data_IF_919400680741
#
_entry.id   IF_919400680741
#
_cell.length_a   1.000
_cell.length_b   1.000
_cell.length_c   1.000
_cell.angle_alpha   90.00
_cell.angle_beta   90.00
_cell.angle_gamma   90.00
#
_symmetry.space_group_name_H-M   'P 1'
#
loop_
_entity.id
_entity.type
_entity.pdbx_description
1 polymer ?
#
# COMPACT_ATOMS: atom_id res chain seq x y z
N UNK A 1 -95.68 21.40 -114.52
CA UNK A 1 -96.49 20.99 -115.75
C UNK A 1 -97.18 20.05 -116.22
N UNK A 2 -98.57 20.22 -115.78
CA UNK A 2 -99.80 18.92 -115.88
C UNK A 2 -101.02 19.57 -114.72
N UNK A 3 -101.73 20.69 -115.72
CA UNK A 3 -102.81 21.18 -114.58
C UNK A 3 -103.91 20.11 -114.92
N UNK A 4 -104.90 19.61 -114.20
CA UNK A 4 -105.58 18.75 -113.94
C UNK A 4 -106.70 19.79 -113.91
N UNK A 5 -106.84 20.52 -115.37
CA UNK A 5 -109.15 20.57 -115.50
C UNK A 5 -110.01 19.77 -114.88
N UNK A 6 -110.26 20.17 -113.81
CA UNK A 6 -112.15 19.91 -113.40
C UNK A 6 -112.81 21.15 -113.73
N UNK A 7 -113.09 21.03 -114.90
CA UNK A 7 -114.33 21.61 -115.39
C UNK A 7 -115.62 21.18 -115.39
N UNK A 8 -116.69 21.81 -115.11
CA UNK A 8 -117.91 21.88 -114.23
C UNK A 8 -118.91 21.03 -115.26
N UNK A 9 -119.45 19.74 -114.31
CA UNK A 9 -120.31 19.16 -114.86
C UNK A 9 -121.36 19.64 -114.07
N UNK A 10 -123.12 20.69 -114.57
CA UNK A 10 -123.77 20.83 -114.25
C UNK A 10 -124.76 19.53 -113.40
N UNK A 11 -125.05 19.77 -111.99
CA UNK A 11 -125.30 18.58 -110.98
C UNK A 11 -126.65 19.56 -110.78
N UNK A 12 -127.92 18.97 -111.07
CA UNK A 12 -129.11 19.53 -110.72
C UNK A 12 -130.37 18.23 -109.93
N UNK A 13 -129.45 17.63 -108.90
CA UNK A 13 -130.74 17.24 -107.81
C UNK A 13 -130.03 17.44 -106.65
N UNK A 14 -131.10 17.65 -105.57
CA UNK A 14 -130.76 19.06 -104.37
C UNK A 14 -131.05 17.64 -103.39
N UNK A 15 -131.13 16.05 -103.78
CA UNK A 15 -130.53 14.56 -102.60
C UNK A 15 -129.36 14.84 -102.79
N UNK A 16 -128.80 14.72 -103.58
CA UNK A 16 -126.96 14.46 -103.66
C UNK A 16 -126.27 15.68 -103.76
N UNK A 17 -126.91 17.15 -103.45
CA UNK A 17 -126.31 18.07 -102.46
C UNK A 17 -126.22 18.01 -101.13
N UNK A 18 -126.70 17.20 -100.71
CA UNK A 18 -127.49 16.87 -99.02
C UNK A 18 -126.42 15.77 -98.52
N UNK A 19 -126.37 14.56 -99.67
CA UNK A 19 -125.86 13.30 -99.49
C UNK A 19 -124.06 13.60 -98.98
N UNK A 20 -123.34 15.01 -100.47
CA UNK A 20 -122.14 15.72 -100.36
C UNK A 20 -122.07 16.06 -99.24
N UNK A 21 -122.96 16.98 -98.80
CA UNK A 21 -122.61 17.73 -97.81
C UNK A 21 -122.20 16.88 -96.03
N UNK A 22 -123.71 15.88 -96.21
CA UNK A 22 -123.22 14.81 -95.13
C UNK A 22 -121.78 14.24 -95.27
N UNK A 23 -121.43 13.70 -96.22
CA UNK A 23 -120.00 13.55 -96.49
C UNK A 23 -118.85 14.58 -96.18
N UNK A 24 -118.88 15.71 -96.38
CA UNK A 24 -118.83 16.80 -96.13
C UNK A 24 -118.07 17.18 -94.51
N UNK A 25 -119.27 16.91 -94.03
CA UNK A 25 -119.68 17.26 -92.88
C UNK A 25 -119.08 15.97 -91.72
N UNK A 26 -119.28 14.31 -91.67
CA UNK A 26 -118.32 13.80 -91.64
C UNK A 26 -117.09 13.97 -91.45
N UNK A 27 -116.67 14.55 -92.68
CA UNK A 27 -114.89 14.49 -93.26
C UNK A 27 -114.84 15.70 -92.52
N UNK A 28 -115.54 16.58 -92.04
CA UNK A 28 -115.12 18.20 -91.39
C UNK A 28 -114.94 17.15 -89.52
N UNK A 29 -115.45 16.64 -89.09
CA UNK A 29 -116.01 15.35 -87.84
C UNK A 29 -114.20 14.81 -87.61
N UNK A 30 -114.07 14.10 -88.66
CA UNK A 30 -112.95 13.18 -88.73
C UNK A 30 -111.85 14.13 -88.60
N UNK A 31 -111.55 15.27 -89.71
CA UNK A 31 -110.43 16.01 -89.68
C UNK A 31 -110.38 16.78 -88.13
N UNK A 32 -111.42 17.15 -87.75
CA UNK A 32 -111.58 17.58 -86.12
C UNK A 32 -110.69 16.63 -84.94
N UNK A 33 -111.40 15.23 -85.49
CA UNK A 33 -111.17 14.56 -84.14
C UNK A 33 -109.30 13.97 -84.88
N UNK A 34 -109.48 13.80 -86.34
CA UNK A 34 -107.39 13.87 -86.04
C UNK A 34 -107.04 15.01 -85.61
N UNK A 35 -107.12 16.08 -86.08
CA UNK A 35 -106.66 17.69 -85.31
C UNK A 35 -106.46 17.46 -83.98
N UNK A 36 -107.50 17.09 -82.87
CA UNK A 36 -107.47 17.11 -81.44
C UNK A 36 -106.77 15.77 -80.87
N UNK A 37 -106.49 14.94 -81.70
CA UNK A 37 -105.65 13.30 -81.45
C UNK A 37 -104.40 13.94 -81.97
N UNK A 38 -104.48 14.89 -82.45
CA UNK A 38 -102.54 15.25 -83.19
C UNK A 38 -101.90 16.09 -82.18
N UNK A 39 -103.01 17.24 -81.17
CA UNK A 39 -102.74 18.21 -80.41
C UNK A 39 -102.57 17.33 -79.50
N UNK A 40 -103.20 16.05 -78.96
CA UNK A 40 -103.01 15.46 -77.57
C UNK A 40 -101.71 14.56 -77.66
N UNK A 41 -101.59 14.28 -78.75
CA UNK A 41 -100.12 14.15 -79.14
C UNK A 41 -98.86 14.85 -79.09
N UNK A 42 -99.17 15.83 -79.65
CA UNK A 42 -98.09 17.36 -79.49
C UNK A 42 -98.15 17.31 -78.19
N UNK A 43 -99.03 17.85 -77.34
CA UNK A 43 -99.01 18.45 -76.00
C UNK A 43 -98.46 16.73 -75.23
N UNK A 44 -98.68 15.66 -75.06
CA UNK A 44 -97.60 14.72 -74.84
C UNK A 44 -96.57 14.52 -74.93
N UNK A 45 -96.18 14.79 -76.13
CA UNK A 45 -94.77 14.82 -76.56
C UNK A 45 -94.28 16.12 -75.78
N UNK A 46 -94.40 17.06 -75.95
CA UNK A 46 -94.77 18.34 -75.08
C UNK A 46 -94.36 18.26 -73.92
N UNK A 47 -95.07 17.52 -73.25
CA UNK A 47 -95.10 16.98 -71.62
C UNK A 47 -93.62 16.07 -71.43
N UNK A 48 -93.30 15.33 -72.05
CA UNK A 48 -92.26 14.27 -72.20
C UNK A 48 -91.29 14.60 -72.18
N UNK A 49 -90.90 15.74 -73.38
CA UNK A 49 -89.87 16.98 -73.65
C UNK A 49 -89.68 17.21 -72.15
N UNK A 50 -90.77 18.17 -71.53
CA UNK A 50 -90.45 19.37 -70.33
C UNK A 50 -90.19 18.12 -69.61
N UNK A 51 -90.57 17.18 -68.98
CA UNK A 51 -89.47 16.11 -67.93
C UNK A 51 -88.21 15.78 -68.48
N UNK A 52 -88.13 15.45 -69.76
CA UNK A 52 -87.06 15.10 -69.91
C UNK A 52 -85.60 16.10 -69.72
N UNK A 53 -86.20 17.50 -70.16
CA UNK A 53 -85.77 18.73 -69.63
C UNK A 53 -85.38 18.99 -68.30
N UNK A 54 -86.01 18.52 -67.07
CA UNK A 54 -86.24 18.69 -65.70
C UNK A 54 -85.23 17.60 -65.31
N UNK A 55 -85.56 16.78 -66.05
CA UNK A 55 -84.21 15.44 -65.51
C UNK A 55 -83.13 15.63 -66.13
N UNK A 56 -82.65 16.39 -66.91
CA UNK A 56 -81.23 16.72 -67.58
C UNK A 56 -80.77 17.50 -66.65
N UNK A 57 -81.38 18.75 -66.41
CA UNK A 57 -81.37 19.81 -65.10
C UNK A 57 -80.95 19.68 -63.84
N UNK A 58 -81.63 18.49 -63.49
CA UNK A 58 -81.39 17.54 -62.08
C UNK A 58 -79.87 16.98 -62.34
N UNK A 59 -79.41 16.08 -63.32
CA UNK A 59 -78.59 15.78 -63.37
C UNK A 59 -77.31 16.27 -63.66
N UNK A 60 -77.51 17.62 -64.38
CA UNK A 60 -76.59 18.88 -64.48
C UNK A 60 -75.99 19.01 -62.85
N UNK A 61 -77.19 19.53 -62.37
CA UNK A 61 -77.19 19.95 -61.00
C UNK A 61 -76.11 18.57 -59.99
N UNK A 62 -76.79 17.79 -59.99
CA UNK A 62 -76.34 16.93 -59.71
C UNK A 62 -74.63 16.61 -59.89
N UNK A 63 -74.67 16.38 -61.27
CA UNK A 63 -72.99 16.60 -61.86
C UNK A 63 -72.31 17.60 -61.31
N UNK A 64 -72.66 18.87 -61.39
CA UNK A 64 -71.80 20.07 -60.98
C UNK A 64 -71.96 19.61 -59.07
N UNK A 65 -72.55 19.34 -57.82
CA UNK A 65 -72.52 19.11 -56.94
C UNK A 65 -70.83 17.86 -56.78
N UNK A 66 -71.19 16.83 -57.40
CA UNK A 66 -70.46 15.77 -57.09
C UNK A 66 -68.75 16.19 -57.77
N UNK A 67 -68.88 17.33 -58.72
CA UNK A 67 -67.92 18.13 -59.40
C UNK A 67 -66.86 18.34 -58.03
N UNK A 68 -67.72 19.37 -57.60
CA UNK A 68 -67.22 20.28 -56.09
C UNK A 68 -66.48 19.51 -55.14
N UNK A 69 -67.52 18.15 -54.79
CA UNK A 69 -67.56 17.66 -53.71
C UNK A 69 -65.87 17.00 -54.29
N UNK A 70 -65.66 16.52 -55.43
CA UNK A 70 -64.21 15.95 -56.03
C UNK A 70 -63.08 16.76 -55.67
N UNK A 71 -63.35 18.22 -55.52
CA UNK A 71 -62.35 18.82 -55.97
C UNK A 71 -62.05 19.49 -54.61
N UNK A 72 -62.99 19.39 -53.62
CA UNK A 72 -62.76 19.31 -52.22
C UNK A 72 -61.86 18.43 -51.38
N UNK A 73 -62.27 16.66 -51.82
CA UNK A 73 -61.89 15.54 -52.00
C UNK A 73 -60.06 15.51 -52.17
N UNK A 74 -59.76 15.90 -53.13
CA UNK A 74 -58.77 16.50 -54.06
C UNK A 74 -57.77 17.27 -52.79
N UNK A 75 -58.37 18.33 -52.60
CA UNK A 75 -57.79 19.30 -52.21
C UNK A 75 -57.39 18.97 -50.21
N UNK A 76 -58.23 18.28 -49.69
CA UNK A 76 -58.34 17.62 -48.59
C UNK A 76 -56.92 16.72 -48.60
N UNK A 77 -56.78 15.97 -49.50
CA UNK A 77 -55.69 14.48 -49.90
C UNK A 77 -54.56 15.75 -50.36
N UNK A 78 -54.44 16.88 -51.02
CA UNK A 78 -53.35 17.43 -51.21
C UNK A 78 -52.92 17.51 -49.72
N UNK A 79 -53.38 18.47 -48.78
CA UNK A 79 -53.31 19.17 -47.54
C UNK A 79 -53.07 18.06 -46.43
N UNK A 80 -53.55 17.09 -46.85
CA UNK A 80 -53.10 16.10 -45.78
C UNK A 80 -51.47 15.24 -46.18
N UNK A 81 -51.68 15.18 -47.43
CA UNK A 81 -49.81 14.76 -48.28
C UNK A 81 -48.71 16.10 -47.64
N UNK A 82 -49.28 17.08 -48.14
CA UNK A 82 -48.15 18.65 -47.32
C UNK A 82 -47.98 18.44 -45.78
N UNK A 83 -48.88 17.78 -44.78
CA UNK A 83 -48.79 17.96 -43.66
C UNK A 83 -47.69 16.26 -43.58
N UNK A 84 -48.00 15.39 -44.07
CA UNK A 84 -47.62 14.20 -43.93
C UNK A 84 -45.75 14.11 -44.31
N UNK A 85 -45.61 14.82 -45.46
CA UNK A 85 -44.73 15.40 -45.97
C UNK A 85 -44.05 16.30 -45.12
N UNK A 86 -44.49 17.13 -44.42
CA UNK A 86 -44.13 18.10 -43.16
C UNK A 86 -43.45 17.02 -41.80
N UNK A 87 -44.36 16.12 -41.42
CA UNK A 87 -43.84 15.43 -40.37
C UNK A 87 -42.71 14.71 -40.46
N UNK A 88 -42.73 14.05 -42.36
CA UNK A 88 -41.61 12.99 -42.31
C UNK A 88 -40.52 13.98 -42.19
N UNK A 89 -40.39 15.22 -42.61
CA UNK A 89 -39.27 16.06 -42.73
C UNK A 89 -38.52 16.33 -41.44
N UNK A 90 -39.44 16.42 -40.32
CA UNK A 90 -39.05 16.69 -38.89
C UNK A 90 -38.72 15.63 -38.43
N UNK A 91 -39.32 14.42 -38.60
CA UNK A 91 -38.67 12.90 -37.75
C UNK A 91 -37.36 12.77 -38.35
N UNK A 92 -37.19 12.86 -39.86
CA UNK A 92 -35.51 12.81 -40.54
C UNK A 92 -34.75 13.91 -39.85
N UNK A 93 -35.06 14.58 -39.28
CA UNK A 93 -34.52 15.82 -38.55
C UNK A 93 -33.76 15.52 -37.41
N UNK A 94 -34.93 14.72 -36.42
CA UNK A 94 -34.76 14.20 -35.14
C UNK A 94 -33.89 12.82 -34.80
N UNK A 95 -34.37 12.53 -36.18
CA UNK A 95 -33.42 10.92 -36.18
C UNK A 95 -32.01 11.28 -36.47
N UNK A 96 -31.11 12.02 -37.21
CA UNK A 96 -30.04 12.35 -37.27
C UNK A 96 -29.73 13.29 -36.32
N UNK A 97 -30.42 13.78 -35.67
CA UNK A 97 -29.74 14.44 -34.06
C UNK A 97 -29.49 13.15 -32.99
N UNK A 98 -31.06 12.71 -33.00
CA UNK A 98 -30.58 11.22 -32.14
C UNK A 98 -28.93 10.60 -32.50
N UNK A 99 -29.09 10.00 -33.72
CA UNK A 99 -27.75 9.64 -34.11
C UNK A 99 -26.38 10.19 -33.71
N UNK A 100 -26.23 11.45 -34.01
CA UNK A 100 -25.28 12.48 -33.51
C UNK A 100 -24.91 12.26 -31.84
N UNK A 101 -26.19 12.11 -31.13
CA UNK A 101 -26.31 12.15 -29.43
C UNK A 101 -25.96 10.92 -29.47
N UNK A 102 -25.95 9.32 -30.06
CA UNK A 102 -25.46 8.28 -30.00
C UNK A 102 -23.89 8.16 -29.62
N UNK A 103 -23.57 8.79 -30.88
CA UNK A 103 -22.56 8.53 -31.27
C UNK A 103 -21.26 9.76 -30.16
N UNK A 104 -21.73 10.86 -29.51
CA UNK A 104 -21.26 11.62 -28.47
C UNK A 104 -21.59 10.94 -26.95
N UNK A 105 -22.71 10.25 -26.75
CA UNK A 105 -22.86 9.12 -25.70
C UNK A 105 -21.78 8.27 -26.08
N UNK A 106 -21.50 7.51 -27.01
CA UNK A 106 -20.45 6.13 -27.25
C UNK A 106 -19.20 6.87 -26.97
N UNK A 107 -18.70 7.92 -27.67
CA UNK A 107 -17.56 8.62 -26.94
C UNK A 107 -17.29 8.77 -26.13
N UNK A 108 -18.34 9.69 -25.15
CA UNK A 108 -18.41 9.59 -23.62
C UNK A 108 -18.18 8.65 -22.69
N UNK A 109 -18.85 7.08 -22.93
CA UNK A 109 -18.63 6.30 -22.55
C UNK A 109 -17.22 5.81 -22.71
N UNK A 110 -16.80 5.60 -24.57
CA UNK A 110 -15.45 4.77 -24.26
C UNK A 110 -13.77 5.67 -23.03
N UNK A 111 -14.19 7.06 -22.76
CA UNK A 111 -13.18 7.89 -22.45
C UNK A 111 -13.58 7.77 -20.73
N UNK A 112 -14.68 7.59 -20.57
CA UNK A 112 -15.18 7.63 -18.99
C UNK A 112 -14.70 5.91 -18.73
N UNK A 113 -14.95 4.87 -19.21
CA UNK A 113 -14.28 3.45 -19.12
C UNK A 113 -12.35 3.44 -19.67
N UNK A 114 -11.94 4.08 -20.10
CA UNK A 114 -10.16 4.69 -20.20
C UNK A 114 -9.91 5.54 -18.95
N UNK A 115 -10.75 6.16 -18.70
CA UNK A 115 -10.43 6.90 -17.59
C UNK A 115 -10.94 6.18 -16.20
N UNK A 116 -11.56 5.21 -16.25
CA UNK A 116 -11.80 3.93 -14.77
C UNK A 116 -10.19 2.66 -14.80
N UNK A 117 -9.91 2.88 -15.77
CA UNK A 117 -9.15 1.83 -16.16
C UNK A 117 -7.55 2.91 -15.70
N UNK A 118 -7.16 3.72 -16.78
CA UNK A 118 -5.90 4.50 -15.86
C UNK A 118 -6.13 4.76 -14.05
N UNK A 119 -7.86 5.17 -13.73
CA UNK A 119 -7.39 5.26 -12.19
C UNK A 119 -7.22 3.76 -11.82
N UNK A 120 -7.58 2.85 -11.64
CA UNK A 120 -6.83 1.56 -11.09
C UNK A 120 -6.10 1.28 -11.43
N UNK A 121 -5.29 1.36 -13.11
CA UNK A 121 -3.71 1.00 -12.82
C UNK A 121 -3.24 2.03 -11.74
N UNK A 122 -3.71 3.56 -11.48
CA UNK A 122 -3.34 4.04 -10.73
C UNK A 122 -3.00 3.68 -9.47
N UNK A 123 -4.19 2.77 -9.10
CA UNK A 123 -4.61 2.47 -7.74
C UNK A 123 -3.47 1.09 -7.45
N UNK A 124 -3.46 0.43 -8.20
CA UNK A 124 -2.98 -0.92 -8.05
C UNK A 124 -0.80 -0.57 -7.73
N UNK A 125 -0.67 0.14 -8.84
CA UNK A 125 1.21 1.27 -8.54
C UNK A 125 1.14 1.93 -7.02
N UNK A 126 0.24 2.13 -6.84
CA UNK A 126 -0.23 3.40 -5.30
C UNK A 126 0.03 2.41 -4.30
N UNK A 127 -0.76 1.52 -4.44
CA UNK A 127 -0.67 0.01 -3.81
C UNK A 127 0.39 -0.61 -3.57
N UNK A 128 0.94 -1.73 -4.49
CA UNK A 128 2.34 -2.21 -4.73
C UNK A 128 3.33 -1.08 -3.68
N UNK A 129 3.28 0.11 -4.43
CA UNK A 129 4.53 1.24 -3.75
C UNK A 129 4.09 1.59 -1.91
N UNK A 130 3.22 1.45 -1.38
CA UNK A 130 2.62 1.45 -0.22
C UNK A 130 3.05 0.03 0.25
N UNK A 131 2.73 -0.93 -0.43
CA UNK A 131 3.09 -2.74 -0.13
C UNK A 131 4.79 -2.47 0.10
N UNK A 132 5.53 -1.78 -0.68
CA UNK A 132 7.42 -2.27 -0.94
C UNK A 132 7.92 -1.16 0.58
N UNK A 133 7.03 -0.24 0.86
CA UNK A 133 7.50 1.05 1.64
C UNK A 133 7.27 0.20 3.26
N UNK A 134 5.91 -0.32 2.99
CA UNK A 134 5.82 -1.00 4.46
C UNK A 134 6.56 -2.33 4.72
N UNK A 135 7.03 -2.88 4.06
CA UNK A 135 7.61 -4.16 3.62
C UNK A 135 9.49 -3.78 3.84
N UNK A 136 9.78 -2.18 3.56
CA UNK A 136 11.23 -1.97 3.80
C UNK A 136 11.27 -1.28 5.18
N UNK A 137 10.37 -0.57 5.75
CA UNK A 137 10.10 -0.39 7.42
C UNK A 137 9.57 -1.40 8.71
N UNK A 138 8.84 -2.34 8.27
CA UNK A 138 9.82 -3.39 8.60
C UNK A 138 10.79 -4.50 8.59
N UNK A 139 11.44 -4.18 8.00
CA UNK A 139 12.93 -4.51 7.73
C UNK A 139 13.77 -3.56 8.61
N UNK A 140 13.61 -1.99 8.33
CA UNK A 140 14.40 -1.38 8.73
C UNK A 140 14.39 -1.38 10.42
N UNK A 141 12.88 -1.68 10.59
CA UNK A 141 12.56 -1.92 12.20
C UNK A 141 13.26 -3.01 13.25
N UNK A 142 13.12 -4.11 12.62
CA UNK A 142 14.20 -5.36 12.40
C UNK A 142 15.48 -5.15 13.07
N UNK A 143 16.24 -4.19 11.98
CA UNK A 143 17.36 -3.97 11.85
C UNK A 143 17.50 -2.73 13.27
N UNK A 144 16.90 -2.18 13.79
CA UNK A 144 17.27 -1.21 14.72
C UNK A 144 16.91 -1.87 15.96
N UNK A 145 15.84 -3.00 15.80
CA UNK A 145 15.86 -3.87 17.06
C UNK A 145 17.00 -4.84 17.31
N UNK A 146 17.53 -5.31 16.43
CA UNK A 146 18.92 -5.79 16.07
C UNK A 146 20.09 -4.97 17.09
N UNK A 147 20.21 -4.48 16.29
CA UNK A 147 21.18 -3.02 16.44
C UNK A 147 21.09 -2.56 18.26
N UNK A 148 20.18 -2.42 18.69
CA UNK A 148 19.63 -2.17 20.22
C UNK A 148 19.72 -3.32 21.15
N UNK A 149 19.92 -4.25 20.63
CA UNK A 149 19.93 -5.86 21.70
C UNK A 149 21.94 -5.71 21.62
N UNK A 150 22.37 -5.26 20.25
CA UNK A 150 24.09 -5.69 20.30
C UNK A 150 24.41 -4.11 21.07
N UNK A 151 24.05 -3.45 21.44
CA UNK A 151 24.41 -2.18 21.99
C UNK A 151 24.14 -2.72 23.20
N UNK A 152 23.26 -3.23 23.77
CA UNK A 152 22.62 -3.38 25.35
C UNK A 152 23.84 -4.63 25.89
N UNK A 153 23.91 -5.42 24.61
CA UNK A 153 25.70 -6.80 25.21
C UNK A 153 26.61 -6.01 25.53
N UNK A 154 26.99 -4.99 24.25
CA UNK A 154 28.17 -4.16 24.34
C UNK A 154 28.34 -3.37 25.70
N UNK A 155 27.44 -2.86 26.03
CA UNK A 155 27.23 -1.80 27.25
C UNK A 155 27.22 -3.40 28.61
N UNK A 156 26.87 -3.91 28.63
CA UNK A 156 26.88 -5.26 29.42
C UNK A 156 28.62 -5.88 29.66
N UNK A 157 28.82 -6.07 28.39
CA UNK A 157 30.51 -5.79 28.20
C UNK A 157 31.20 -4.95 28.82
N UNK A 158 30.99 -3.65 28.58
CA UNK A 158 31.80 -2.69 29.29
C UNK A 158 31.48 -2.69 30.78
N UNK A 159 30.32 -2.88 30.87
CA UNK A 159 30.51 -2.73 32.57
C UNK A 159 31.44 -4.05 33.41
N UNK A 160 31.23 -4.80 32.97
CA UNK A 160 32.02 -6.37 33.34
C UNK A 160 33.47 -5.87 32.93
N UNK A 161 34.22 -5.14 32.41
CA UNK A 161 35.08 -5.25 32.09
C UNK A 161 36.01 -3.69 32.92
N UNK A 162 35.09 -2.98 33.11
CA UNK A 162 35.34 -1.87 33.97
C UNK A 162 34.74 -2.62 35.78
N UNK A 163 34.25 -3.46 36.06
CA UNK A 163 34.40 -4.05 37.39
C UNK A 163 35.91 -5.06 37.22
N UNK A 164 36.53 -5.39 36.47
CA UNK A 164 37.61 -6.15 36.39
C UNK A 164 38.84 -5.18 36.42
N UNK A 165 38.67 -4.17 35.47
CA UNK A 165 39.37 -2.98 35.89
C UNK A 165 39.71 -2.63 37.04
N UNK A 166 38.59 -1.89 37.93
CA UNK A 166 38.87 -1.41 39.31
C UNK A 166 38.93 -2.76 40.51
N UNK A 167 38.76 -4.20 40.28
CA UNK A 167 39.46 -4.91 41.11
C UNK A 167 41.04 -5.20 41.13
N UNK A 168 41.21 -5.15 39.55
CA UNK A 168 42.97 -4.98 39.22
C UNK A 168 43.40 -3.82 40.01
N UNK A 169 42.90 -2.42 39.21
CA UNK A 169 43.77 -1.56 40.09
C UNK A 169 43.67 -1.80 41.84
N UNK A 170 42.62 -2.02 42.37
CA UNK A 170 42.34 -2.71 43.87
C UNK A 170 43.79 -3.25 44.31
N UNK A 171 44.10 -4.51 43.67
CA UNK A 171 44.75 -5.70 43.70
C UNK A 171 46.24 -4.90 43.23
N UNK A 172 46.76 -3.73 42.25
CA UNK A 172 47.93 -2.83 42.50
C UNK A 172 48.01 -2.09 43.55
N UNK A 173 47.48 -1.64 43.38
CA UNK A 173 47.39 -0.51 44.68
C UNK A 173 47.62 -1.17 46.14
N UNK A 174 47.20 -2.43 46.39
CA UNK A 174 47.53 -3.28 47.70
C UNK A 174 48.77 -3.56 47.66
N UNK A 175 49.70 -4.22 46.19
CA UNK A 175 50.97 -4.52 45.92
C UNK A 175 51.27 -3.44 46.33
N UNK A 176 51.77 -2.31 45.86
CA UNK A 176 52.46 -1.05 45.98
C UNK A 176 52.32 -0.72 47.24
N UNK A 177 51.55 -0.64 47.75
CA UNK A 177 51.12 -0.45 49.47
C UNK A 177 52.38 -1.35 50.28
N UNK A 178 51.86 -2.71 50.03
CA UNK A 178 52.77 -3.59 50.55
C UNK A 178 54.59 -3.35 50.35
N UNK A 179 54.48 -3.00 48.86
CA UNK A 179 56.18 -2.58 48.50
C UNK A 179 56.40 -1.27 48.87
N UNK A 180 55.98 -0.68 49.22
CA UNK A 180 56.11 0.70 50.05
C UNK A 180 56.68 0.50 51.38
N UNK A 181 55.86 -0.13 52.17
CA UNK A 181 55.82 -1.06 53.70
C UNK A 181 57.53 -1.12 53.73
N UNK A 182 57.91 -2.39 52.71
CA UNK A 182 58.95 -2.88 52.53
C UNK A 182 60.10 -2.28 51.84
N UNK A 183 59.95 -1.17 51.56
CA UNK A 183 60.64 -0.54 51.36
C UNK A 183 61.86 0.65 52.26
N UNK A 184 61.28 0.52 53.10
CA UNK A 184 62.15 0.27 55.02
C UNK A 184 62.80 -0.62 54.88
N UNK A 185 64.41 -0.46 54.68
CA UNK A 185 64.91 -1.75 55.37
C UNK A 185 64.81 -2.41 56.84
N UNK A 186 64.56 -1.31 57.89
CA UNK A 186 63.68 -1.73 59.71
C UNK A 186 62.66 -3.21 59.05
N UNK A 187 61.84 -2.56 58.33
CA UNK A 187 60.48 -3.13 58.48
C UNK A 187 60.94 -4.64 57.25
N UNK A 188 61.87 -4.19 56.38
CA UNK A 188 62.24 -5.73 55.77
C UNK A 188 62.25 -6.55 56.49
N UNK A 189 63.57 -5.99 57.23
CA UNK A 189 64.01 -6.81 58.26
C UNK A 189 63.17 -7.32 58.98
N UNK A 190 62.63 -6.83 59.77
CA UNK A 190 61.05 -7.45 60.69
C UNK A 190 60.50 -8.52 59.84
N UNK A 191 60.30 -8.08 58.94
CA UNK A 191 59.02 -9.07 57.70
C UNK A 191 60.31 -10.12 57.69
N UNK A 192 61.28 -10.39 56.96
CA UNK A 192 61.89 -11.43 57.01
C UNK A 192 62.18 -12.22 58.08
N UNK A 193 62.50 -11.54 59.45
CA UNK A 193 62.42 -11.88 60.71
C UNK A 193 61.34 -13.02 60.71
N UNK A 194 60.05 -12.27 60.78
CA UNK A 194 58.77 -12.88 60.98
C UNK A 194 58.73 -13.69 59.76
N UNK A 195 58.84 -13.99 58.90
CA UNK A 195 59.02 -15.10 57.63
C UNK A 195 59.76 -15.99 57.98
N UNK A 196 61.26 -16.40 58.66
CA UNK A 196 61.81 -17.18 59.58
C UNK A 196 61.17 -17.69 60.35
N UNK A 197 60.97 -16.87 61.28
CA UNK A 197 60.53 -17.42 62.44
C UNK A 197 58.93 -18.23 62.24
N UNK A 198 58.09 -17.93 61.24
CA UNK A 198 57.24 -18.83 60.73
C UNK A 198 57.42 -19.88 60.06
N UNK A 199 58.86 -20.06 59.15
CA UNK A 199 59.14 -21.14 58.43
C UNK A 199 59.59 -22.47 59.22
N UNK A 200 59.80 -23.49 58.77
CA UNK A 200 60.57 -24.98 58.56
C UNK A 200 62.01 -24.95 59.58
N UNK A 201 62.35 -24.00 58.91
CA UNK A 201 63.69 -24.02 59.06
C UNK A 201 63.99 -23.28 60.58
N UNK A 202 63.52 -22.54 61.17
CA UNK A 202 63.36 -21.99 62.50
C UNK A 202 63.38 -23.70 63.72
N UNK A 203 62.86 -24.51 63.10
CA UNK A 203 62.66 -25.73 64.23
C UNK A 203 63.79 -26.79 63.90
N UNK A 204 64.53 -26.89 62.55
CA UNK A 204 66.16 -27.33 62.31
C UNK A 204 66.99 -26.32 63.10
N UNK A 205 66.91 -24.78 63.06
CA UNK A 205 67.86 -24.22 63.77
C UNK A 205 67.50 -24.25 65.41
N UNK A 206 66.49 -24.59 65.63
CA UNK A 206 66.13 -24.97 67.32
C UNK A 206 66.80 -26.16 68.14
N UNK A 207 66.38 -27.59 66.59
CA UNK A 207 67.23 -28.57 67.60
C UNK A 207 68.90 -28.53 67.43
N UNK A 208 69.44 -27.80 66.72
CA UNK A 208 70.75 -27.32 67.05
C UNK A 208 70.85 -26.24 68.20
N UNK A 209 70.02 -25.55 68.27
CA UNK A 209 70.74 -25.03 69.37
C UNK A 209 70.02 -25.38 70.65
N UNK A 210 69.78 -26.53 70.89
CA UNK A 210 69.14 -27.53 71.70
C UNK A 210 71.00 -28.32 72.22
N UNK A 211 71.57 -28.60 71.42
CA UNK A 211 72.78 -29.47 71.52
C UNK A 211 73.93 -28.58 71.73
N UNK A 212 73.65 -27.18 71.45
CA UNK A 212 75.05 -26.33 71.39
C UNK A 212 75.11 -25.42 71.55
N UNK A 213 73.88 -24.86 72.72
CA UNK A 213 73.47 -23.75 73.23
C UNK A 213 73.22 -22.98 72.41
N UNK A 214 72.73 -21.73 73.04
CA UNK A 214 72.10 -20.32 72.45
C UNK A 214 73.11 -19.94 71.14
N UNK A 215 72.45 -19.71 70.02
CA UNK A 215 73.48 -19.07 68.98
C UNK A 215 73.60 -17.18 69.15
N UNK A 216 74.61 -17.34 68.90
CA UNK A 216 74.65 -15.62 68.58
C UNK A 216 73.94 -15.21 66.92
N UNK A 217 72.86 -14.53 67.19
CA UNK A 217 72.57 -14.37 66.08
C UNK A 217 72.97 -12.90 65.61
N UNK A 218 72.91 -12.78 64.14
CA UNK A 218 73.83 -11.53 63.14
C UNK A 218 72.12 -11.48 62.04
N UNK A 219 71.65 -10.52 61.64
CA UNK A 219 70.86 -10.31 60.91
C UNK A 219 71.12 -9.12 59.94
N UNK A 220 71.38 -9.33 59.02
CA UNK A 220 71.40 -8.13 58.27
C UNK A 220 70.33 -8.15 56.62
N UNK A 221 70.38 -7.42 55.52
CA UNK A 221 70.04 -7.06 54.21
C UNK A 221 71.14 -7.24 53.51
N UNK A 222 70.37 -8.86 52.70
CA UNK A 222 71.38 -8.94 51.60
C UNK A 222 71.59 -7.81 50.24
N UNK A 223 72.49 -7.73 49.03
CA UNK A 223 72.34 -6.98 47.91
C UNK A 223 71.60 -6.81 47.11
N UNK A 224 70.93 -5.99 47.10
CA UNK A 224 70.19 -5.33 45.99
C UNK A 224 68.82 -4.31 45.91
N UNK A 225 67.99 -4.32 44.75
CA UNK A 225 66.93 -2.93 45.10
C UNK A 225 65.52 -3.74 45.91
N UNK A 226 65.54 -5.18 46.20
CA UNK A 226 64.68 -5.89 46.76
C UNK A 226 65.01 -6.82 47.45
N UNK A 227 66.13 -6.42 48.86
CA UNK A 227 66.95 -7.67 49.18
C UNK A 227 66.54 -8.30 50.40
N UNK A 228 67.22 -9.63 50.23
CA UNK A 228 66.41 -10.70 51.49
C UNK A 228 67.30 -9.97 53.00
N UNK A 229 66.83 -10.80 53.81
CA UNK A 229 66.81 -10.82 55.33
C UNK A 229 68.07 -12.02 55.53
N UNK A 230 69.38 -11.79 55.47
CA UNK A 230 69.71 -12.85 56.02
C UNK A 230 70.31 -12.58 57.67
N UNK A 231 69.41 -14.21 57.92
CA UNK A 231 70.03 -14.47 59.13
C UNK A 231 71.48 -15.51 59.42
N UNK A 232 72.36 -15.12 60.15
CA UNK A 232 73.37 -15.93 60.70
C UNK A 232 73.53 -16.27 61.68
N UNK A 233 73.64 -17.67 62.21
CA UNK A 233 73.34 -18.05 63.27
C UNK A 233 74.91 -18.80 63.70
N UNK A 234 76.00 -18.43 64.76
CA UNK A 234 77.23 -18.62 65.29
C UNK A 234 77.10 -19.76 66.36
N UNK A 235 77.09 -20.56 66.78
CA UNK A 235 77.26 -21.90 68.25
C UNK A 235 78.87 -21.46 68.44
N UNK A 236 79.00 -21.13 69.55
CA UNK A 236 80.65 -21.67 70.26
C UNK A 236 81.19 -21.23 69.57
N UNK A 237 81.45 -20.40 68.40
CA UNK A 237 82.77 -20.24 67.45
C UNK A 237 83.13 -21.04 66.54
N UNK A 238 82.09 -21.81 66.29
CA UNK A 238 82.63 -23.16 65.91
C UNK A 238 82.08 -23.61 64.73
N UNK A 239 80.15 -23.89 64.84
CA UNK A 239 79.48 -23.84 63.53
C UNK A 239 78.80 -22.67 63.52
N UNK A 240 78.34 -22.79 61.93
CA UNK A 240 77.19 -21.76 61.40
C UNK A 240 76.46 -21.77 60.40
N UNK A 241 75.42 -21.65 60.85
CA UNK A 241 74.07 -21.38 59.44
C UNK A 241 74.15 -20.19 59.16
N UNK A 242 73.75 -20.07 57.80
CA UNK A 242 73.36 -18.54 57.76
C UNK A 242 71.81 -19.17 56.24
N UNK A 243 70.76 -18.33 56.79
CA UNK A 243 69.29 -18.89 56.12
C UNK A 243 69.33 -17.08 55.36
N UNK A 244 68.28 -17.34 53.77
CA UNK A 244 67.91 -15.96 53.28
C UNK A 244 66.41 -15.99 53.71
N UNK A 245 65.75 -14.94 53.95
CA UNK A 245 64.39 -15.13 54.19
C UNK A 245 63.93 -13.75 53.02
N UNK A 246 63.10 -13.59 52.44
CA UNK A 246 62.75 -12.80 51.66
C UNK A 246 61.31 -12.48 51.77
N UNK A 247 60.94 -11.81 52.32
CA UNK A 247 59.55 -11.46 52.47
C UNK A 247 59.02 -10.45 51.01
N UNK A 248 59.55 -10.49 50.32
CA UNK A 248 59.35 -9.89 49.00
C UNK A 248 58.19 -10.75 48.07
N UNK A 249 57.38 -9.75 47.69
CA UNK A 249 55.98 -10.45 47.36
C UNK A 249 55.89 -11.13 45.56
N UNK A 250 57.42 -11.10 45.06
CA UNK A 250 57.79 -11.47 43.90
C UNK A 250 58.58 -12.82 43.89
N UNK A 251 58.78 -13.24 45.16
CA UNK A 251 59.40 -14.40 45.14
C UNK A 251 58.43 -15.73 45.67
N UNK A 252 58.88 -16.38 44.84
CA UNK A 252 58.44 -17.74 44.69
C UNK A 252 58.68 -18.58 45.60
N UNK A 253 57.67 -19.21 46.16
CA UNK A 253 57.83 -20.53 47.55
C UNK A 253 59.11 -21.68 47.00
N UNK A 254 59.72 -22.03 47.90
CA UNK A 254 60.01 -21.18 49.42
C UNK A 254 60.82 -19.98 49.40
N UNK A 255 60.02 -19.24 50.28
CA UNK A 255 60.81 -18.06 51.00
C UNK A 255 61.68 -17.63 51.68
N UNK A 256 62.24 -18.76 52.38
CA UNK A 256 62.89 -19.26 53.32
C UNK A 256 63.59 -20.79 52.94
N UNK A 257 65.20 -19.99 52.84
CA UNK A 257 66.10 -20.86 52.64
C UNK A 257 67.62 -20.96 53.19
N UNK A 258 68.30 -22.24 53.35
CA UNK A 258 69.33 -22.40 53.86
C UNK A 258 70.61 -22.27 52.48
N UNK A 259 71.54 -20.68 52.84
CA UNK A 259 72.24 -20.59 51.96
C UNK A 259 73.42 -20.50 52.06
N UNK A 260 73.87 -21.37 53.26
CA UNK A 260 75.07 -21.14 53.41
C UNK A 260 75.31 -22.21 55.23
N UNK A 261 76.10 -23.21 55.15
CA UNK A 261 76.14 -23.49 56.39
C UNK A 261 77.94 -24.16 56.55
N UNK A 262 78.81 -24.34 57.95
CA UNK A 262 79.86 -24.33 58.39
C UNK A 262 80.36 -24.98 59.37
N UNK A 263 81.25 -25.79 59.91
CA UNK A 263 81.94 -26.09 61.00
C UNK A 263 83.19 -25.48 61.56
N UNK A 264 83.35 -24.52 60.58
CA UNK A 264 84.72 -23.40 61.27
C UNK A 264 84.39 -22.13 60.25
N UNK A 265 84.51 -20.90 61.54
CA UNK A 265 83.88 -19.28 61.00
C UNK A 265 85.00 -19.04 59.85
N UNK A 266 85.30 -19.70 58.83
CA UNK A 266 85.99 -19.29 57.78
C UNK A 266 85.23 -18.45 56.70
N UNK A 267 84.14 -19.01 56.33
CA UNK A 267 82.69 -18.49 56.28
C UNK A 267 81.64 -17.43 56.55
N UNK A 268 82.09 -16.59 57.13
CA UNK A 268 81.22 -15.49 57.87
C UNK A 268 82.34 -14.93 58.42
N UNK A 269 81.55 -13.87 58.27
CA UNK A 269 82.30 -12.06 59.03
C UNK A 269 81.84 -12.42 60.06
N UNK A 270 82.79 -11.92 61.01
CA UNK A 270 82.78 -11.56 62.51
C UNK A 270 82.44 -10.61 62.86
N UNK A 271 81.30 -10.27 62.82
CA UNK A 271 80.33 -9.15 63.40
C UNK A 271 79.75 -9.75 65.07
N UNK A 272 79.27 -8.13 65.22
CA UNK A 272 78.83 -8.25 66.86
C UNK A 272 77.72 -8.87 66.57
N UNK A 273 76.72 -9.74 67.60
CA UNK A 273 75.43 -9.70 67.23
C UNK A 273 74.47 -8.79 67.44
N UNK A 274 74.07 -8.89 66.53
CA UNK A 274 72.34 -7.19 66.58
C UNK A 274 71.28 -8.20 66.77
N UNK A 275 70.68 -9.58 67.17
CA UNK A 275 69.36 -9.80 67.01
C UNK A 275 69.60 -11.03 68.28
N UNK A 276 68.88 -11.85 68.98
CA UNK A 276 68.86 -12.76 70.04
C UNK A 276 67.49 -14.32 69.96
N UNK A 277 68.00 -14.78 70.09
CA UNK A 277 66.94 -15.95 70.27
C UNK A 277 66.03 -15.93 71.43
N UNK A 278 64.88 -15.25 71.30
CA UNK A 278 63.93 -14.86 72.43
C UNK A 278 62.76 -15.78 72.93
N UNK A 279 61.96 -15.73 73.58
CA UNK A 279 61.11 -16.68 73.99
C UNK A 279 60.45 -17.58 73.34
N UNK A 280 60.33 -18.40 73.56
CA UNK A 280 59.19 -19.47 72.11
C UNK A 280 60.47 -19.63 71.20
N UNK A 281 61.46 -19.85 71.75
CA UNK A 281 62.75 -20.12 70.20
C UNK A 281 62.15 -19.26 69.26
N UNK A 282 62.06 -17.85 69.39
CA UNK A 282 62.06 -17.01 68.35
C UNK A 282 62.88 -15.96 67.90
N UNK A 283 63.55 -15.35 66.79
CA UNK A 283 64.57 -14.58 66.53
C UNK A 283 63.86 -13.06 66.68
N UNK A 284 64.22 -12.43 67.67
CA UNK A 284 64.01 -10.93 67.78
C UNK A 284 65.34 -10.29 67.61
N UNK A 285 64.99 -9.18 67.05
CA UNK A 285 66.35 -7.54 66.39
C UNK A 285 66.68 -7.12 67.88
N UNK A 286 67.52 -7.07 68.09
CA UNK A 286 67.91 -5.54 69.28
C UNK A 286 68.41 -6.84 70.57
N UNK A 287 69.43 -6.28 71.17
CA UNK A 287 70.22 -6.86 72.34
C UNK A 287 69.73 -6.58 73.87
#
# INVERSE_FOLDING_TARGET
TTEVEVDRGEISDPEELKARLGIKDNHIRELYEEITASRLAADEANASKAAGEGYIESLESEGARLKERIRDLEEEARGRRRRREGAERQVARLERELERKDGEIAHRDYLLERRAEQMEAAGQRAEELASRKDLALQDALRRVDGLERDLEEREGEISNLNATVETLRGDLESEQELRGRLADPANRLRAGIDLFNESEQRRAMNALSRTLGQPEVYVELDAGDEPAAILTFTWQGVTWQTYASDPGPNVEEPRVYLKGAGEDLSGVESKPPNARVGPGERVMLGL
#
